data_IF_313712830794
#
_entry.id   IF_313712830794
#
_cell.length_a   1.000
_cell.length_b   1.000
_cell.length_c   1.000
_cell.angle_alpha   90.00
_cell.angle_beta   90.00
_cell.angle_gamma   90.00
#
_symmetry.space_group_name_H-M   'P 1'
#
loop_
_entity.id
_entity.type
_entity.pdbx_description
1 polymer ?
#
# COMPACT_ATOMS: atom_id res chain seq x y z
N UNK A 1 -7.14 51.76 -35.44
CA UNK A 1 -6.17 52.54 -35.75
C UNK A 1 -5.64 53.34 -34.66
N UNK A 2 -4.42 53.53 -34.22
CA UNK A 2 -3.89 54.53 -32.82
C UNK A 2 -4.42 54.83 -31.45
N UNK A 3 -3.46 53.72 -30.60
CA UNK A 3 -2.79 54.07 -29.53
C UNK A 3 -3.21 55.03 -29.02
N UNK A 4 -3.04 54.79 -27.20
CA UNK A 4 -2.57 55.72 -26.48
C UNK A 4 -1.88 54.97 -25.01
N UNK A 5 -1.32 55.79 -24.92
CA UNK A 5 0.15 54.92 -24.25
C UNK A 5 0.25 55.06 -22.55
N UNK A 6 0.83 54.29 -22.01
CA UNK A 6 1.14 54.08 -20.51
C UNK A 6 1.71 55.45 -19.62
N UNK A 7 1.69 55.44 -18.47
CA UNK A 7 2.30 56.35 -17.50
C UNK A 7 3.03 56.21 -16.82
N UNK A 8 3.74 57.38 -16.51
CA UNK A 8 5.68 56.73 -15.92
C UNK A 8 5.39 56.42 -14.63
N UNK A 9 6.59 56.09 -13.76
CA UNK A 9 7.27 56.52 -13.19
C UNK A 9 7.08 57.20 -12.03
N UNK A 10 7.79 56.61 -10.63
CA UNK A 10 8.21 57.33 -9.32
C UNK A 10 9.25 55.98 -8.80
N UNK A 11 10.13 57.34 -8.39
CA UNK A 11 11.68 57.19 -7.53
C UNK A 11 12.07 57.28 -6.36
N UNK A 12 12.86 56.87 -5.70
CA UNK A 12 13.75 57.67 -4.83
C UNK A 12 13.13 57.10 -3.13
N UNK A 13 14.41 56.89 -1.79
CA UNK A 13 15.68 57.38 -1.93
C UNK A 13 16.29 56.02 -1.23
N UNK A 14 17.61 56.00 -0.89
CA UNK A 14 18.53 55.14 0.33
C UNK A 14 18.70 56.25 1.54
N UNK A 15 19.19 55.48 2.40
CA UNK A 15 20.03 55.90 3.83
C UNK A 15 20.74 54.98 4.08
N UNK A 16 21.85 55.32 4.90
CA UNK A 16 22.88 55.34 5.00
C UNK A 16 23.11 54.62 6.69
N UNK A 17 24.91 54.14 6.81
CA UNK A 17 25.40 54.09 8.24
C UNK A 17 24.99 52.45 9.03
N UNK A 18 26.08 52.40 9.30
CA UNK A 18 27.71 52.00 9.86
C UNK A 18 28.35 51.38 10.40
N UNK A 19 29.56 51.43 10.27
CA UNK A 19 30.52 50.09 10.50
C UNK A 19 31.60 50.11 11.62
N UNK A 20 32.51 48.94 12.47
CA UNK A 20 33.43 48.42 12.82
C UNK A 20 33.45 47.17 13.38
N UNK A 21 34.40 46.22 12.86
CA UNK A 21 35.65 45.94 12.68
C UNK A 21 35.99 45.58 14.10
N UNK A 22 35.93 44.31 14.53
CA UNK A 22 37.38 43.43 14.41
C UNK A 22 37.71 43.70 15.72
N UNK A 23 38.21 42.67 16.29
CA UNK A 23 39.42 41.67 17.20
C UNK A 23 39.00 40.20 17.88
N UNK A 24 39.97 39.36 17.03
CA UNK A 24 40.03 38.52 17.25
C UNK A 24 41.67 37.55 17.62
N UNK A 25 41.92 36.64 17.92
CA UNK A 25 41.92 35.19 18.60
C UNK A 25 43.46 35.06 19.56
N UNK A 26 43.03 34.25 20.50
CA UNK A 26 44.51 33.68 21.02
C UNK A 26 44.21 32.07 21.66
N UNK A 27 44.59 31.07 20.86
CA UNK A 27 44.79 29.45 21.04
C UNK A 27 45.35 29.24 22.82
N UNK A 28 46.23 27.77 22.66
CA UNK A 28 45.49 26.25 22.12
C UNK A 28 45.99 25.41 23.81
N UNK A 29 44.90 24.44 23.49
CA UNK A 29 45.52 22.76 23.91
C UNK A 29 46.11 22.45 24.84
N UNK A 30 45.39 21.37 25.80
CA UNK A 30 46.42 20.25 26.33
C UNK A 30 45.68 18.96 26.34
N UNK A 31 45.92 17.79 24.96
CA UNK A 31 45.42 16.66 24.85
C UNK A 31 45.90 15.94 26.35
N UNK A 32 45.21 14.73 26.79
CA UNK A 32 45.94 13.43 27.10
C UNK A 32 44.91 12.11 26.92
N UNK A 33 45.35 11.32 26.53
CA UNK A 33 44.68 9.95 26.01
C UNK A 33 45.17 8.81 26.52
N UNK A 34 44.99 7.66 26.57
CA UNK A 34 44.29 6.63 27.92
C UNK A 34 45.56 5.51 27.83
N UNK A 35 46.15 5.07 29.12
CA UNK A 35 46.88 4.41 29.36
C UNK A 35 46.83 4.10 30.47
N UNK A 36 47.22 2.60 30.75
CA UNK A 36 47.62 2.14 32.38
C UNK A 36 46.42 2.43 33.74
N UNK A 37 45.32 2.03 34.00
CA UNK A 37 45.03 1.03 34.87
C UNK A 37 44.51 -0.18 34.64
N UNK A 38 44.42 -0.65 34.05
CA UNK A 38 43.55 -2.40 33.58
C UNK A 38 44.64 -3.15 34.24
N UNK A 39 45.21 -3.18 35.26
CA UNK A 39 45.79 -4.52 35.42
C UNK A 39 46.07 -4.61 36.90
N UNK A 40 45.35 -3.46 38.05
CA UNK A 40 45.83 -4.00 39.72
C UNK A 40 44.12 -3.86 40.14
N UNK A 41 43.33 -4.06 39.77
CA UNK A 41 42.53 -4.61 40.83
C UNK A 41 41.47 -5.91 40.84
N UNK A 42 42.09 -7.31 40.00
CA UNK A 42 41.75 -8.10 40.23
C UNK A 42 42.71 -8.68 41.19
N UNK A 43 42.54 -9.40 41.96
CA UNK A 43 42.31 -10.15 43.62
C UNK A 43 42.69 -9.39 44.99
N UNK A 44 41.43 -9.39 45.09
CA UNK A 44 40.72 -9.09 47.03
C UNK A 44 39.95 -9.02 46.68
N UNK A 45 38.59 -9.83 46.40
CA UNK A 45 37.49 -9.79 47.63
C UNK A 45 36.77 -10.99 47.57
N UNK A 46 37.50 -12.26 47.44
CA UNK A 46 36.98 -13.47 48.31
C UNK A 46 36.34 -13.06 49.43
N UNK A 47 35.62 -13.86 50.38
CA UNK A 47 35.26 -13.93 51.21
C UNK A 47 33.90 -13.26 51.53
N UNK A 48 33.07 -13.15 51.44
CA UNK A 48 31.54 -12.79 52.08
C UNK A 48 30.98 -14.01 51.97
N UNK A 49 30.16 -14.02 52.88
CA UNK A 49 29.22 -15.42 52.91
C UNK A 49 27.82 -15.32 51.85
N UNK A 50 27.06 -16.27 51.88
CA UNK A 50 25.88 -16.32 50.69
C UNK A 50 24.67 -15.58 51.77
N UNK A 51 24.05 -14.50 51.54
CA UNK A 51 22.95 -13.93 51.70
C UNK A 51 21.90 -14.52 50.79
N UNK A 52 21.34 -15.81 51.39
CA UNK A 52 20.27 -15.92 51.01
C UNK A 52 18.88 -15.21 50.34
N UNK A 53 18.94 -14.65 49.31
CA UNK A 53 18.36 -14.25 48.64
C UNK A 53 16.91 -15.00 48.22
N UNK A 54 16.21 -15.44 49.25
CA UNK A 54 14.83 -15.61 48.94
C UNK A 54 14.25 -15.67 46.98
N UNK A 55 15.04 -16.50 45.92
CA UNK A 55 14.25 -16.08 44.55
C UNK A 55 12.67 -15.92 44.52
N UNK A 56 12.26 -14.68 44.82
CA UNK A 56 11.19 -14.29 44.32
C UNK A 56 11.24 -14.41 42.74
N UNK A 57 10.53 -15.10 42.53
CA UNK A 57 10.19 -15.33 40.90
C UNK A 57 8.80 -14.49 40.66
N UNK A 58 9.26 -13.31 40.38
CA UNK A 58 8.51 -11.91 40.33
C UNK A 58 9.18 -11.66 39.07
N UNK A 59 8.76 -12.05 37.60
CA UNK A 59 9.38 -11.99 36.10
C UNK A 59 8.58 -10.37 36.30
N UNK A 60 9.34 -9.63 36.45
CA UNK A 60 8.92 -8.06 36.56
C UNK A 60 8.07 -7.64 35.46
N UNK A 61 7.48 -6.92 35.52
CA UNK A 61 5.86 -6.11 34.65
C UNK A 61 6.40 -5.66 33.37
N UNK A 62 7.88 -5.33 32.89
CA UNK A 62 8.42 -5.08 31.65
C UNK A 62 9.25 -6.86 31.26
N UNK A 63 9.59 -7.61 31.90
CA UNK A 63 9.68 -9.21 31.50
C UNK A 63 8.33 -9.86 30.84
N UNK A 64 7.36 -9.05 32.01
CA UNK A 64 6.14 -9.81 31.29
C UNK A 64 5.09 -9.10 29.93
N UNK A 65 5.79 -7.83 30.19
CA UNK A 65 4.98 -7.23 29.13
C UNK A 65 5.97 -7.60 27.33
N UNK A 66 7.34 -7.59 27.69
CA UNK A 66 8.50 -7.89 26.77
C UNK A 66 7.45 -9.50 26.26
N UNK A 67 7.55 -10.48 27.28
CA UNK A 67 6.55 -11.62 26.61
C UNK A 67 5.41 -12.04 25.99
N UNK A 68 4.64 -10.66 26.61
CA UNK A 68 3.47 -10.53 26.27
C UNK A 68 3.13 -10.11 24.43
N UNK A 69 4.67 -9.19 24.21
CA UNK A 69 4.86 -8.78 22.72
C UNK A 69 5.41 -9.48 22.14
N UNK A 70 6.42 -10.87 22.29
CA UNK A 70 7.15 -11.82 21.67
C UNK A 70 6.37 -12.78 21.38
N UNK A 71 5.21 -13.02 22.28
CA UNK A 71 3.79 -14.44 22.27
C UNK A 71 3.37 -13.66 21.46
N UNK A 72 2.54 -12.42 21.26
CA UNK A 72 1.64 -11.58 19.71
C UNK A 72 2.55 -11.65 18.65
N UNK A 73 3.84 -11.32 18.38
CA UNK A 73 4.56 -11.29 17.03
C UNK A 73 4.52 -12.67 16.79
N UNK A 74 4.94 -13.62 17.53
CA UNK A 74 4.84 -15.13 17.20
C UNK A 74 3.54 -15.85 16.78
N UNK A 75 2.66 -15.43 17.46
CA UNK A 75 0.84 -15.53 16.65
C UNK A 75 1.18 -14.97 15.50
N UNK A 76 1.39 -13.62 15.09
CA UNK A 76 1.32 -12.61 14.00
C UNK A 76 2.19 -13.78 12.82
N UNK A 77 3.32 -13.66 12.88
CA UNK A 77 4.63 -14.88 12.20
C UNK A 77 3.76 -16.01 11.44
N UNK A 78 3.27 -16.79 12.71
CA UNK A 78 2.84 -17.87 12.39
C UNK A 78 1.48 -18.26 11.86
N UNK A 79 1.22 -17.15 11.90
CA UNK A 79 -0.47 -16.80 10.91
C UNK A 79 0.26 -16.67 9.49
N UNK A 80 0.99 -15.49 9.41
CA UNK A 80 1.32 -14.95 7.68
C UNK A 80 2.33 -16.43 7.38
N UNK A 81 2.42 -17.11 7.74
CA UNK A 81 3.74 -18.41 7.42
C UNK A 81 2.36 -19.54 7.24
N UNK A 82 1.29 -19.99 7.95
CA UNK A 82 0.61 -20.41 7.90
C UNK A 82 -0.14 -20.12 6.47
N UNK A 83 -0.80 -19.05 6.60
CA UNK A 83 -1.47 -18.64 5.07
C UNK A 83 -0.37 -19.14 4.10
N UNK A 84 0.86 -18.40 3.67
CA UNK A 84 1.69 -18.51 2.65
C UNK A 84 1.48 -20.22 2.44
N UNK A 85 1.81 -21.19 3.35
CA UNK A 85 1.39 -22.81 3.32
C UNK A 85 0.05 -23.02 2.77
N UNK A 86 -0.59 -22.38 3.26
CA UNK A 86 -2.18 -22.83 2.46
C UNK A 86 -2.08 -22.41 1.36
N UNK A 87 -1.65 -21.31 0.98
CA UNK A 87 -1.33 -20.76 -0.64
C UNK A 87 -0.82 -21.44 -1.50
N UNK A 88 0.88 -22.09 -1.24
CA UNK A 88 1.13 -22.97 -1.53
C UNK A 88 0.78 -24.50 -1.92
N UNK A 89 0.13 -25.11 -1.32
CA UNK A 89 -0.62 -26.24 -0.79
C UNK A 89 -1.91 -26.12 -1.90
N UNK A 90 -2.67 -25.05 -1.62
CA UNK A 90 -3.62 -24.77 -2.67
C UNK A 90 -2.82 -24.85 -4.17
N UNK A 91 -1.68 -23.89 -4.93
CA UNK A 91 -1.06 -24.11 -6.08
C UNK A 91 -0.87 -25.57 -6.14
N UNK A 92 -0.31 -26.38 -5.17
CA UNK A 92 0.48 -28.21 -5.55
C UNK A 92 -0.96 -29.17 -5.74
N UNK A 93 -2.15 -28.47 -4.92
CA UNK A 93 -3.14 -29.23 -4.52
C UNK A 93 -3.68 -29.29 -6.36
N UNK A 94 -4.03 -28.09 -6.71
CA UNK A 94 -5.42 -27.51 -7.86
C UNK A 94 -4.40 -27.92 -9.07
N UNK A 95 -4.74 -28.20 -10.36
CA UNK A 95 -4.81 -28.55 -11.48
C UNK A 95 -4.29 -27.32 -12.04
N UNK A 96 -3.37 -27.18 -13.09
CA UNK A 96 -3.37 -26.66 -14.15
C UNK A 96 -4.60 -25.85 -14.43
N UNK A 97 -4.67 -24.06 -14.11
CA UNK A 97 -5.53 -23.34 -15.04
C UNK A 97 -5.05 -22.22 -16.02
N UNK A 98 -5.72 -23.11 -17.22
CA UNK A 98 -4.75 -23.12 -18.40
C UNK A 98 -5.94 -21.96 -19.17
N UNK A 99 -5.36 -20.78 -19.83
CA UNK A 99 -6.10 -20.10 -20.39
C UNK A 99 -7.47 -20.98 -21.21
N UNK A 100 -8.36 -20.46 -21.25
CA UNK A 100 -9.88 -20.84 -22.58
C UNK A 100 -10.45 -19.94 -23.20
N UNK A 101 -10.94 -20.02 -24.18
CA UNK A 101 -11.44 -18.78 -24.87
C UNK A 101 -12.94 -18.68 -24.35
N UNK A 102 -13.12 -19.08 -23.41
CA UNK A 102 -14.43 -18.73 -22.25
C UNK A 102 -14.02 -17.37 -21.52
N UNK A 103 -12.75 -17.38 -21.18
CA UNK A 103 -12.51 -15.84 -20.44
C UNK A 103 -12.67 -15.18 -21.30
N UNK A 104 -12.77 -14.65 -22.10
CA UNK A 104 -12.70 -13.53 -22.62
C UNK A 104 -14.26 -13.32 -23.05
N UNK A 105 -15.39 -14.19 -23.18
CA UNK A 105 -16.66 -14.00 -23.22
C UNK A 105 -17.50 -13.60 -21.99
N UNK A 106 -17.21 -12.17 -21.95
CA UNK A 106 -17.97 -11.25 -20.89
C UNK A 106 -19.45 -11.55 -20.79
N UNK A 107 -20.49 -11.44 -20.54
CA UNK A 107 -21.82 -11.33 -20.31
C UNK A 107 -22.36 -10.40 -21.31
N UNK A 108 -22.22 -9.36 -20.77
CA UNK A 108 -22.45 -7.68 -21.92
C UNK A 108 -20.96 -8.04 -23.02
N UNK A 109 -21.47 -8.20 -24.36
CA UNK A 109 -20.86 -7.67 -25.58
C UNK A 109 -21.39 -6.66 -26.45
N UNK A 110 -22.33 -5.89 -25.57
CA UNK A 110 -23.01 -5.15 -26.39
C UNK A 110 -21.95 -3.80 -27.48
N UNK A 111 -22.37 -3.71 -28.76
CA UNK A 111 -21.45 -2.57 -29.35
C UNK A 111 -22.39 -1.57 -29.60
N UNK A 112 -22.71 -0.63 -28.86
CA UNK A 112 -23.01 0.76 -28.46
C UNK A 112 -22.22 1.88 -29.11
N UNK A 113 -22.49 2.61 -30.35
CA UNK A 113 -22.27 3.67 -31.05
C UNK A 113 -20.38 3.04 -31.95
N UNK A 114 -20.68 2.19 -32.10
CA UNK A 114 -18.91 1.42 -32.52
C UNK A 114 -18.03 1.17 -31.93
N UNK A 115 -18.18 0.89 -30.23
CA UNK A 115 -17.34 0.26 -29.79
C UNK A 115 -17.86 -0.96 -29.16
N UNK A 116 -17.18 -1.92 -29.43
CA UNK A 116 -16.88 -3.17 -29.03
C UNK A 116 -17.13 -3.16 -27.18
N UNK A 117 -18.23 -4.31 -26.87
CA UNK A 117 -17.84 -4.59 -25.32
C UNK A 117 -18.49 -3.31 -24.59
N UNK A 118 -19.23 -2.16 -24.67
CA UNK A 118 -19.06 -1.04 -24.45
C UNK A 118 -19.26 -0.71 -23.28
N UNK A 119 -20.28 -1.21 -22.44
CA UNK A 119 -20.10 -1.26 -21.30
C UNK A 119 -18.69 -1.49 -20.25
N UNK A 120 -18.10 -2.57 -21.02
CA UNK A 120 -16.84 -2.86 -20.10
C UNK A 120 -15.68 -1.97 -20.19
N UNK A 121 -15.69 -1.13 -21.44
CA UNK A 121 -14.77 0.03 -21.85
C UNK A 121 -15.05 0.95 -21.03
N UNK A 122 -15.97 1.64 -20.89
CA UNK A 122 -16.93 3.10 -20.50
C UNK A 122 -16.78 2.72 -18.82
N UNK A 123 -17.14 1.94 -18.20
CA UNK A 123 -16.89 1.43 -16.31
C UNK A 123 -15.89 1.43 -15.97
N UNK A 124 -14.78 1.25 -17.09
CA UNK A 124 -13.47 1.30 -16.40
C UNK A 124 -12.48 3.03 -16.41
N UNK A 125 -13.02 3.25 -16.94
CA UNK A 125 -12.82 5.00 -16.66
C UNK A 125 -13.14 5.67 -15.19
N UNK A 126 -14.25 5.76 -14.77
CA UNK A 126 -13.98 5.53 -13.17
C UNK A 126 -13.01 5.50 -12.33
N UNK A 127 -12.30 4.62 -12.77
CA UNK A 127 -10.84 4.06 -12.11
C UNK A 127 -9.73 5.25 -12.05
N UNK A 128 -9.66 5.95 -13.64
CA UNK A 128 -9.02 6.77 -14.19
C UNK A 128 -9.71 8.33 -13.55
N UNK A 129 -10.55 8.30 -13.51
CA UNK A 129 -11.39 9.96 -12.57
C UNK A 129 -11.07 9.78 -11.21
N UNK A 130 -11.10 9.11 -10.75
CA UNK A 130 -10.88 8.47 -9.15
C UNK A 130 -9.17 8.94 -8.75
N UNK A 131 -8.44 8.08 -9.63
CA UNK A 131 -7.21 7.87 -9.37
C UNK A 131 -6.03 8.83 -9.91
N UNK A 132 -6.25 9.85 -10.59
CA UNK A 132 -5.41 10.91 -11.37
C UNK A 132 -5.68 12.00 -10.30
N UNK A 133 -6.78 12.23 -9.68
CA UNK A 133 -6.53 13.35 -8.61
C UNK A 133 -5.68 12.48 -7.22
N UNK A 134 -5.75 11.62 -7.16
CA UNK A 134 -5.19 10.88 -5.90
C UNK A 134 -3.63 10.77 -6.41
N UNK A 135 -3.51 10.52 -7.61
CA UNK A 135 -1.93 10.33 -8.25
C UNK A 135 -1.11 12.21 -7.95
N UNK A 136 -2.10 12.98 -8.43
CA UNK A 136 -1.23 14.10 -8.22
C UNK A 136 -1.28 14.53 -6.82
N UNK A 137 -2.15 14.26 -5.78
CA UNK A 137 -2.15 14.61 -4.83
C UNK A 137 -0.77 13.68 -3.96
N UNK A 138 -0.62 12.75 -4.26
CA UNK A 138 0.55 11.92 -3.97
C UNK A 138 1.53 12.50 -4.53
N UNK A 139 1.61 13.24 -5.74
CA UNK A 139 3.14 13.76 -6.21
C UNK A 139 3.70 14.79 -5.99
N UNK A 140 2.23 16.00 -5.10
CA UNK A 140 2.34 17.16 -5.01
C UNK A 140 3.12 17.05 -3.32
N UNK A 141 3.22 16.17 -2.92
CA UNK A 141 3.74 15.76 -1.41
C UNK A 141 3.17 15.69 -0.08
N UNK A 142 3.63 15.28 0.88
CA UNK A 142 3.01 14.50 1.97
C UNK A 142 2.16 15.38 2.76
N UNK A 143 2.41 16.69 2.44
CA UNK A 143 1.46 18.01 2.90
C UNK A 143 -0.17 17.73 2.44
N UNK A 144 -0.43 16.83 1.54
CA UNK A 144 -1.69 17.24 0.94
C UNK A 144 -2.75 15.65 1.58
N UNK A 145 -1.70 14.68 1.91
CA UNK A 145 -2.61 13.29 2.78
C UNK A 145 -2.63 12.59 3.69
N UNK A 146 -1.37 13.62 4.71
CA UNK A 146 -1.14 13.43 6.20
C UNK A 146 -0.63 12.21 5.98
N UNK A 147 0.12 11.91 5.38
CA UNK A 147 1.40 10.83 5.15
C UNK A 147 2.59 10.87 5.91
N UNK A 148 2.24 10.44 6.70
CA UNK A 148 4.03 10.54 7.57
C UNK A 148 5.28 9.48 7.54
N UNK A 149 4.83 8.29 6.56
CA UNK A 149 6.30 7.67 6.69
C UNK A 149 6.46 7.51 4.43
N UNK A 150 7.43 7.27 4.28
CA UNK A 150 8.07 7.76 2.88
C UNK A 150 7.32 6.27 2.37
N UNK A 151 7.27 5.12 2.97
CA UNK A 151 7.21 4.02 1.93
C UNK A 151 5.42 3.94 2.27
N UNK A 152 5.25 4.67 3.16
CA UNK A 152 3.33 4.18 2.63
C UNK A 152 3.10 5.39 1.71
N UNK A 153 4.17 6.70 1.37
CA UNK A 153 3.21 7.52 -0.11
C UNK A 153 3.83 6.30 -1.36
N UNK A 154 5.01 5.83 -1.04
CA UNK A 154 5.50 5.20 -2.17
C UNK A 154 3.84 4.23 -2.35
N UNK A 155 3.38 3.65 -1.86
CA UNK A 155 2.43 2.52 -1.63
C UNK A 155 1.11 3.31 -2.19
N UNK A 156 0.88 4.58 -1.59
CA UNK A 156 -0.56 5.29 -1.90
C UNK A 156 0.02 5.82 -3.80
N UNK A 157 1.12 6.43 -3.96
CA UNK A 157 1.66 6.31 -5.34
C UNK A 157 1.40 5.37 -6.20
N UNK A 158 1.71 4.30 -6.02
CA UNK A 158 1.73 3.01 -6.62
C UNK A 158 0.29 2.32 -6.49
N UNK A 159 -0.72 2.58 -5.63
CA UNK A 159 -2.29 2.16 -5.47
C UNK A 159 -2.87 3.33 -6.94
N UNK A 160 -2.50 4.59 -6.47
CA UNK A 160 -3.16 5.02 -7.66
C UNK A 160 -2.45 5.14 -9.30
N UNK A 161 -0.96 4.84 -9.18
CA UNK A 161 -0.81 4.93 -10.49
C UNK A 161 -1.45 3.31 -11.20
N UNK A 162 -1.50 2.60 -10.36
CA UNK A 162 -2.07 1.30 -10.79
C UNK A 162 -3.28 0.88 -11.00
N UNK A 163 -4.42 2.45 -10.51
CA UNK A 163 -5.55 2.65 -10.96
C UNK A 163 -6.03 3.15 -12.36
N UNK A 164 -5.04 4.36 -12.39
CA UNK A 164 -4.99 5.08 -13.89
C UNK A 164 -4.49 3.96 -14.80
N UNK A 165 -3.56 3.23 -14.66
CA UNK A 165 -3.07 2.02 -15.50
C UNK A 165 -3.80 1.08 -15.94
N UNK A 166 -4.70 0.53 -14.93
CA UNK A 166 -6.03 -0.16 -14.87
C UNK A 166 -6.98 0.35 -15.75
N UNK A 167 -7.19 1.56 -15.58
CA UNK A 167 -8.60 2.06 -16.49
C UNK A 167 -7.58 2.10 -18.27
N UNK A 168 -6.92 2.07 -18.24
CA UNK A 168 -6.34 2.01 -19.70
C UNK A 168 -6.19 1.05 -20.22
N UNK A 169 -5.51 -0.06 -19.74
CA UNK A 169 -5.40 -1.14 -19.83
C UNK A 169 -6.41 -1.85 -19.68
N UNK A 170 -7.65 -2.00 -18.90
CA UNK A 170 -9.01 -2.63 -19.42
C UNK A 170 -9.55 -2.20 -20.59
N UNK A 171 -9.55 -0.84 -20.84
CA UNK A 171 -10.15 -0.48 -22.18
C UNK A 171 -9.37 -1.21 -23.13
N UNK A 172 -8.42 -1.14 -22.82
CA UNK A 172 -7.67 -2.02 -24.15
C UNK A 172 -7.47 -3.24 -24.54
N UNK A 173 -7.93 -3.84 -23.08
CA UNK A 173 -8.34 -5.48 -23.33
C UNK A 173 -9.85 -5.28 -23.68
N UNK A 174 -10.67 -4.46 -23.83
CA UNK A 174 -12.32 -4.98 -23.45
C UNK A 174 -12.17 -4.50 -24.57
N UNK A 175 -11.85 -3.61 -25.57
CA UNK A 175 -12.36 -3.05 -27.17
C UNK A 175 -11.37 -4.44 -27.97
N UNK A 176 -10.51 -5.13 -27.70
CA UNK A 176 -10.78 -6.68 -28.35
C UNK A 176 -10.00 -7.86 -27.36
N UNK A 177 -10.87 -8.42 -27.09
CA UNK A 177 -10.01 -9.56 -25.64
C UNK A 177 -9.27 -10.53 -26.16
N UNK A 178 -8.48 -10.89 -26.13
CA UNK A 178 -7.15 -11.62 -25.96
C UNK A 178 -6.56 -11.72 -24.95
N UNK A 179 -5.74 -12.69 -24.67
CA UNK A 179 -4.60 -12.67 -24.24
C UNK A 179 -3.37 -12.25 -24.12
N UNK A 180 -3.12 -11.71 -25.41
CA UNK A 180 -1.78 -10.71 -25.18
C UNK A 180 -2.36 -9.22 -24.94
N UNK A 181 -3.51 -8.95 -24.53
CA UNK A 181 -4.00 -8.00 -23.79
C UNK A 181 -4.43 -8.10 -22.68
N UNK A 182 -4.68 -9.43 -22.28
CA UNK A 182 -5.44 -9.44 -20.68
C UNK A 182 -4.28 -9.25 -19.79
N UNK A 183 -3.31 -9.50 -19.66
CA UNK A 183 -1.86 -8.62 -19.48
C UNK A 183 -1.73 -7.20 -18.83
N UNK A 184 -2.65 -6.15 -19.59
CA UNK A 184 -2.32 -5.19 -19.55
C UNK A 184 -3.74 -4.35 -18.53
N UNK A 185 -4.70 -5.51 -18.53
CA UNK A 185 -6.05 -5.23 -17.91
C UNK A 185 -5.19 -5.89 -16.72
N UNK A 186 -4.86 -6.67 -16.34
CA UNK A 186 -4.75 -7.37 -15.10
C UNK A 186 -3.38 -7.04 -14.12
N UNK A 187 -1.97 -6.74 -14.82
CA UNK A 187 -1.09 -6.41 -13.74
C UNK A 187 -1.00 -5.24 -13.52
N UNK A 188 -1.92 -4.13 -13.64
CA UNK A 188 -1.71 -2.66 -13.05
C UNK A 188 -2.61 -2.69 -11.52
N UNK A 189 -3.87 -3.69 -12.07
CA UNK A 189 -4.79 -4.39 -11.02
C UNK A 189 -4.17 -5.26 -9.76
N UNK A 190 -3.37 -5.56 -10.15
CA UNK A 190 -2.65 -6.76 -9.07
C UNK A 190 -1.91 -6.01 -8.43
N UNK A 191 -1.34 -5.03 -9.35
CA UNK A 191 -0.11 -3.58 -8.19
C UNK A 191 -0.91 -2.76 -7.50
N UNK A 192 -1.84 -2.28 -7.89
CA UNK A 192 -2.86 -1.76 -7.02
C UNK A 192 -3.38 -2.34 -5.68
N UNK A 193 -3.73 -3.40 -5.77
CA UNK A 193 -4.22 -4.34 -4.71
C UNK A 193 -3.30 -4.61 -3.91
N UNK A 194 -2.07 -4.84 -4.46
CA UNK A 194 -0.86 -5.44 -3.60
C UNK A 194 0.06 -4.29 -2.88
N UNK A 195 -0.56 -3.18 -3.67
CA UNK A 195 0.02 -1.90 -2.90
C UNK A 195 -0.83 -1.68 -1.52
N UNK A 196 -2.11 -1.39 -1.51
CA UNK A 196 -3.06 -0.85 -0.58
C UNK A 196 -3.37 -2.05 0.26
N UNK A 197 -2.95 -3.43 0.29
CA UNK A 197 -2.59 -4.38 1.05
C UNK A 197 -1.07 -4.26 1.91
N UNK A 198 -0.09 -3.67 1.02
CA UNK A 198 1.28 -3.32 1.98
C UNK A 198 0.87 -2.07 2.54
N UNK A 199 -0.03 -0.64 2.20
CA UNK A 199 0.25 0.18 2.76
C UNK A 199 -0.89 -0.20 4.45
N UNK A 200 -1.54 -1.19 4.03
CA UNK A 200 -2.60 -1.69 5.52
C UNK A 200 -1.36 -2.29 6.76
N UNK A 201 -0.76 -2.90 6.10
CA UNK A 201 0.45 -3.46 6.75
C UNK A 201 1.76 -2.45 7.53
N UNK A 202 1.98 -1.73 6.60
CA UNK A 202 3.09 0.02 7.51
C UNK A 202 2.10 0.53 8.21
N UNK A 203 0.67 0.43 8.12
CA UNK A 203 -0.01 1.49 9.21
C UNK A 203 -0.11 0.41 10.00
N UNK A 204 -0.52 -0.72 10.34
CA UNK A 204 -1.36 -1.24 10.98
C UNK A 204 -0.04 -2.05 12.03
N UNK A 205 0.61 -2.80 11.15
CA UNK A 205 1.90 -3.12 11.84
C UNK A 205 3.32 -2.98 11.89
N UNK A 206 4.04 -2.53 10.83
CA UNK A 206 5.33 -2.12 10.97
C UNK A 206 5.87 -1.43 9.64
N UNK A 207 6.79 -0.32 9.37
CA UNK A 207 7.17 0.35 8.11
C UNK A 207 8.01 -0.86 6.94
N UNK A 208 8.93 -1.33 8.26
CA UNK A 208 9.65 -2.02 7.38
C UNK A 208 9.19 -3.65 6.65
N UNK A 209 8.16 -4.40 7.94
CA UNK A 209 7.54 -5.21 7.26
C UNK A 209 6.63 -5.09 6.24
N UNK A 210 5.83 -3.73 6.38
CA UNK A 210 5.02 -3.64 4.95
C UNK A 210 5.94 -3.58 3.51
N UNK A 211 6.83 -2.54 4.03
CA UNK A 211 8.20 -2.12 3.01
C UNK A 211 8.63 -3.77 2.30
N UNK A 212 8.82 -4.84 3.36
CA UNK A 212 9.25 -6.02 2.96
C UNK A 212 8.20 -7.10 1.78
N UNK A 213 6.70 -6.22 2.44
CA UNK A 213 5.43 -6.73 1.57
C UNK A 213 5.18 -6.10 0.80
N UNK A 214 5.35 -4.91 0.30
CA UNK A 214 5.57 -4.61 -1.09
C UNK A 214 6.49 -5.42 -1.96
N UNK A 215 7.59 -5.03 -1.38
CA UNK A 215 8.60 -5.57 -2.41
C UNK A 215 8.32 -6.80 -2.85
N UNK A 216 7.81 -7.53 -1.88
CA UNK A 216 7.35 -9.16 -2.30
C UNK A 216 5.98 -9.66 -3.13
N UNK A 217 5.16 -8.76 -2.56
CA UNK A 217 3.96 -8.75 -4.08
C UNK A 217 4.33 -8.17 -5.00
N UNK A 218 4.85 -7.62 -5.43
CA UNK A 218 5.78 -7.02 -6.67
C UNK A 218 6.40 -7.92 -7.35
N UNK A 219 7.14 -8.63 -6.61
CA UNK A 219 7.94 -9.87 -7.36
C UNK A 219 7.48 -11.00 -7.64
N UNK A 220 6.52 -10.90 -6.63
CA UNK A 220 5.32 -12.16 -6.79
C UNK A 220 4.47 -11.86 -8.42
N UNK A 221 4.15 -10.87 -8.57
CA UNK A 221 3.53 -9.96 -9.80
C UNK A 221 4.27 -10.35 -11.03
N UNK A 222 5.49 -10.03 -11.16
CA UNK A 222 6.48 -10.42 -12.39
C UNK A 222 6.85 -12.09 -12.38
N UNK A 223 6.53 -12.53 -10.97
CA UNK A 223 6.92 -14.40 -11.56
C UNK A 223 5.66 -14.38 -11.78
N UNK A 224 4.54 -14.19 -11.66
CA UNK A 224 2.83 -14.81 -11.93
C UNK A 224 2.82 -14.14 -13.38
N UNK A 225 2.99 -13.14 -14.10
CA UNK A 225 3.13 -12.90 -15.18
C UNK A 225 3.97 -13.74 -15.82
N UNK A 226 5.17 -14.05 -15.64
CA UNK A 226 6.22 -14.50 -16.12
C UNK A 226 5.78 -15.87 -16.67
N UNK A 227 5.18 -16.81 -15.41
CA UNK A 227 4.31 -17.94 -15.10
C UNK A 227 3.66 -18.25 -16.23
N UNK A 228 2.26 -17.82 -16.19
CA UNK A 228 1.18 -17.26 -16.86
C UNK A 228 1.68 -17.44 -18.58
N UNK A 229 2.80 -16.63 -18.79
CA UNK A 229 3.17 -16.14 -20.44
C UNK A 229 3.81 -17.61 -21.31
N UNK A 230 5.04 -18.46 -19.79
CA UNK A 230 5.60 -19.68 -20.54
C UNK A 230 4.72 -20.58 -20.04
N UNK A 231 4.29 -20.36 -18.90
CA UNK A 231 3.65 -21.91 -18.70
C UNK A 231 1.90 -22.43 -18.80
N UNK A 232 1.49 -20.79 -19.72
CA UNK A 232 0.08 -21.42 -19.36
C UNK A 232 -0.51 -21.69 -18.38
N UNK A 233 -0.10 -20.76 -16.99
CA UNK A 233 -0.99 -21.08 -15.96
C UNK A 233 -0.90 -19.96 -15.17
N UNK A 234 -2.43 -19.74 -14.88
CA UNK A 234 -2.83 -18.74 -14.04
C UNK A 234 -3.25 -18.70 -12.58
N UNK A 235 -2.86 -19.86 -11.98
CA UNK A 235 -3.11 -19.96 -10.64
C UNK A 235 -2.30 -18.82 -9.43
N UNK A 236 -1.22 -18.51 -9.59
CA UNK A 236 -0.69 -17.77 -9.53
C UNK A 236 -1.01 -16.43 -9.15
N UNK A 237 -1.76 -16.21 -10.18
CA UNK A 237 -2.61 -14.71 -10.10
C UNK A 237 -3.73 -14.64 -10.00
N UNK A 238 -4.60 -16.25 -9.65
CA UNK A 238 -5.65 -15.94 -8.92
C UNK A 238 -5.35 -16.14 -7.60
N UNK A 239 -4.69 -16.16 -7.05
CA UNK A 239 -4.22 -16.34 -5.31
C UNK A 239 -3.75 -14.77 -5.40
N UNK A 240 -2.87 -14.39 -6.28
CA UNK A 240 -2.47 -12.88 -5.95
C UNK A 240 -3.86 -12.68 -5.75
N UNK A 241 -5.12 -12.22 -6.60
CA UNK A 241 -5.42 -11.73 -6.75
C UNK A 241 -6.70 -11.34 -6.30
N UNK A 242 -7.10 -12.60 -4.91
CA UNK A 242 -7.79 -13.34 -4.08
C UNK A 242 -7.12 -13.37 -2.53
N UNK A 243 -6.10 -12.87 -2.43
CA UNK A 243 -5.39 -12.67 -0.71
C UNK A 243 -5.85 -11.23 -0.24
N UNK A 244 -6.11 -10.15 -0.84
CA UNK A 244 -6.32 -9.20 -0.57
C UNK A 244 -8.02 -9.27 -0.08
N UNK A 245 -8.52 -10.12 -0.46
CA UNK A 245 -10.32 -10.23 -0.22
C UNK A 245 -9.98 -10.59 1.59
N UNK A 246 -9.12 -11.77 1.88
CA UNK A 246 -8.79 -12.64 2.91
C UNK A 246 -8.30 -11.02 3.80
N UNK A 247 -6.69 -11.24 3.45
CA UNK A 247 -5.75 -10.29 4.45
C UNK A 247 -6.69 -8.84 4.87
N UNK A 248 -6.47 -8.22 3.81
CA UNK A 248 -7.38 -6.57 4.35
C UNK A 248 -8.38 -6.86 5.41
N UNK A 249 -9.34 -7.62 5.44
CA UNK A 249 -10.46 -8.03 6.41
C UNK A 249 -9.72 -8.37 7.51
N UNK A 250 -8.95 -9.24 7.80
CA UNK A 250 -8.41 -9.93 9.27
C UNK A 250 -7.68 -9.37 9.37
N UNK A 251 -6.77 -7.64 8.92
CA UNK A 251 -5.90 -6.51 9.27
C UNK A 251 -6.91 -5.75 10.18
N UNK A 252 -7.82 -5.60 9.40
CA UNK A 252 -8.99 -4.57 9.61
C UNK A 252 -9.31 -5.61 11.26
N UNK A 253 -9.52 -6.41 11.39
CA UNK A 253 -10.13 -6.84 12.73
C UNK A 253 -8.92 -7.15 14.09
N UNK A 254 -7.86 -7.03 13.17
CA UNK A 254 -6.86 -7.85 14.31
C UNK A 254 -5.81 -7.13 14.68
N UNK A 255 -5.52 -5.90 13.77
CA UNK A 255 -4.60 -4.69 14.24
C UNK A 255 -5.45 -3.51 14.32
N UNK A 256 -4.69 -2.82 15.51
CA UNK A 256 -5.10 -1.26 15.74
C UNK A 256 -4.59 -0.90 15.05
N UNK A 257 -5.79 0.76 14.65
CA UNK A 257 -5.52 1.51 13.41
C UNK A 257 -4.51 2.44 13.84
N UNK A 258 -3.84 3.38 13.20
CA UNK A 258 -2.56 4.25 13.40
C UNK A 258 -3.02 5.63 13.10
N UNK A 259 -4.37 5.36 11.87
CA UNK A 259 -4.89 6.82 11.85
C UNK A 259 -6.54 6.78 12.01
N UNK A 260 -6.91 8.10 12.07
CA UNK A 260 -8.00 8.30 12.51
C UNK A 260 -9.38 7.90 11.11
N UNK A 261 -10.58 7.78 10.59
CA UNK A 261 -11.28 7.58 10.09
C UNK A 261 -10.88 6.17 9.37
N UNK A 262 -10.46 5.03 10.35
CA UNK A 262 -10.20 4.03 10.07
C UNK A 262 -11.56 3.09 9.53
N UNK A 263 -12.59 3.31 9.54
CA UNK A 263 -14.27 3.27 9.49
C UNK A 263 -14.24 3.22 7.61
N UNK A 264 -13.35 4.05 7.29
CA UNK A 264 -13.59 4.14 5.37
C UNK A 264 -12.68 3.08 4.75
N UNK A 265 -12.06 2.23 5.65
CA UNK A 265 -11.24 1.10 5.20
C UNK A 265 -12.04 0.04 5.11
N UNK A 266 -13.19 -0.16 6.45
CA UNK A 266 -14.21 -1.18 6.38
C UNK A 266 -14.94 -1.22 5.17
N UNK A 267 -15.46 0.21 4.85
CA UNK A 267 -16.21 0.29 3.88
C UNK A 267 -15.44 0.22 2.20
N UNK A 268 -14.53 0.49 2.22
CA UNK A 268 -13.62 0.30 1.20
C UNK A 268 -13.75 -1.61 0.88
N UNK A 269 -13.56 -1.87 1.73
CA UNK A 269 -13.31 -3.62 1.99
C UNK A 269 -14.19 -4.26 1.50
N UNK A 270 -15.68 -3.54 1.81
CA UNK A 270 -17.00 -4.16 1.64
C UNK A 270 -17.12 -3.88 -0.24
N UNK A 271 -16.99 -2.95 -0.66
CA UNK A 271 -16.53 -2.62 -1.91
C UNK A 271 -15.74 -3.05 -2.48
N UNK A 272 -14.93 -3.98 -2.00
CA UNK A 272 -13.25 -4.47 -3.19
C UNK A 272 -14.29 -6.33 -2.87
N UNK A 273 -14.50 -6.35 -2.02
CA UNK A 273 -15.45 -7.78 -1.79
C UNK A 273 -16.70 -7.77 -2.67
N UNK A 274 -17.18 -7.25 -3.14
CA UNK A 274 -18.40 -6.59 -4.10
C UNK A 274 -17.94 -6.98 -4.95
N UNK A 275 -17.01 -6.07 -5.36
CA UNK A 275 -16.34 -6.10 -6.95
C UNK A 275 -15.76 -7.56 -7.41
N UNK A 276 -15.34 -8.31 -6.68
CA UNK A 276 -14.81 -9.62 -6.78
C UNK A 276 -16.13 -10.40 -7.27
N UNK A 277 -17.09 -10.29 -5.95
CA UNK A 277 -18.25 -11.28 -6.26
C UNK A 277 -19.00 -10.54 -7.61
N UNK A 278 -18.89 -9.44 -8.06
CA UNK A 278 -19.85 -9.22 -9.04
C UNK A 278 -18.98 -9.65 -10.35
N UNK A 279 -17.84 -9.53 -10.35
CA UNK A 279 -16.97 -10.18 -11.59
C UNK A 279 -17.14 -11.79 -11.51
N UNK A 280 -16.97 -12.37 -10.57
CA UNK A 280 -17.40 -14.02 -10.12
C UNK A 280 -19.11 -14.15 -10.93
N UNK A 281 -20.19 -13.26 -10.46
CA UNK A 281 -21.30 -13.37 -10.99
C UNK A 281 -21.66 -12.78 -12.10
N UNK A 282 -21.16 -12.43 -13.00
CA UNK A 282 -21.14 -11.75 -14.18
C UNK A 282 -22.55 -11.76 -14.92
N UNK A 283 -22.34 -13.20 -15.70
CA UNK A 283 -24.24 -13.40 -16.62
C UNK A 283 -24.96 -13.69 -14.98
N UNK A 284 -25.18 -13.72 -13.67
CA UNK A 284 -25.70 -14.14 -13.22
C UNK A 284 -26.63 -12.61 -12.45
N UNK A 285 -25.31 -11.76 -12.21
CA UNK A 285 -26.25 -10.21 -11.86
C UNK A 285 -26.72 -9.40 -13.43
N UNK A 286 -26.12 -9.89 -15.05
CA UNK A 286 -26.64 -9.41 -15.94
C UNK A 286 -27.86 -9.85 -16.00
N UNK A 287 -28.27 -11.24 -15.55
CA UNK A 287 -29.76 -11.71 -15.90
C UNK A 287 -30.74 -11.09 -14.90
N UNK A 288 -29.83 -11.13 -13.81
CA UNK A 288 -31.05 -10.51 -12.58
C UNK A 288 -31.79 -8.81 -12.68
N UNK A 289 -30.81 -7.94 -13.45
CA UNK A 289 -31.28 -6.78 -13.42
C UNK A 289 -31.19 -6.66 -14.84
N UNK A 290 -32.26 -7.25 -15.41
CA UNK A 290 -33.09 -7.05 -17.05
C UNK A 290 -31.66 -6.61 -17.76
N UNK A 291 -30.58 -7.17 -18.06
CA UNK A 291 -29.37 -6.58 -19.12
C UNK A 291 -28.94 -5.10 -19.16
N UNK A 292 -28.78 -4.96 -17.88
CA UNK A 292 -29.09 -3.44 -17.49
C UNK A 292 -27.56 -3.48 -17.49
N UNK A 293 -26.75 -4.13 -16.58
CA UNK A 293 -25.49 -3.57 -16.49
C UNK A 293 -25.42 -5.00 -16.19
N UNK A 294 -23.83 -5.42 -16.96
CA UNK A 294 -23.14 -6.82 -16.12
C UNK A 294 -22.38 -6.54 -15.13
N UNK A 295 -22.18 -7.82 -14.53
CA UNK A 295 -21.38 -8.19 -13.24
C UNK A 295 -20.10 -7.63 -13.09
N UNK A 296 -19.49 -7.79 -14.66
CA UNK A 296 -17.66 -7.31 -15.07
C UNK A 296 -17.87 -5.41 -14.96
N UNK A 297 -18.85 -4.97 -15.85
CA UNK A 297 -19.25 -3.79 -15.48
C UNK A 297 -18.96 -2.62 -14.34
N UNK A 298 -19.89 -3.74 -13.26
CA UNK A 298 -20.17 -3.24 -12.22
C UNK A 298 -18.86 -3.40 -10.92
N UNK A 299 -18.35 -4.66 -11.29
CA UNK A 299 -17.00 -4.96 -10.68
C UNK A 299 -15.88 -3.80 -11.06
N UNK A 300 -16.19 -3.33 -12.38
CA UNK A 300 -14.96 -1.99 -12.60
C UNK A 300 -15.46 -0.48 -11.18
N UNK A 301 -16.76 -0.40 -11.98
CA UNK A 301 -18.04 0.13 -10.76
C UNK A 301 -16.99 0.43 -8.95
N UNK A 302 -17.27 -0.94 -8.84
CA UNK A 302 -17.12 -1.10 -7.81
C UNK A 302 -15.21 -0.62 -6.78
N UNK A 303 -14.45 -0.66 -7.89
CA UNK A 303 -13.01 -0.55 -7.88
C UNK A 303 -13.20 1.02 -7.51
N UNK A 304 -13.60 1.56 -8.49
CA UNK A 304 -13.80 3.03 -8.62
C UNK A 304 -14.18 3.10 -7.45
N UNK A 305 -15.13 2.98 -6.64
CA UNK A 305 -15.77 3.73 -5.22
C UNK A 305 -14.57 2.70 -4.21
N UNK A 306 -13.41 2.17 -4.50
CA UNK A 306 -12.75 1.91 -3.24
C UNK A 306 -11.55 2.92 -3.40
N UNK A 307 -11.17 3.19 -4.27
CA UNK A 307 -10.61 4.51 -4.63
C UNK A 307 -11.00 5.55 -4.31
N UNK A 308 -12.27 6.20 -4.81
CA UNK A 308 -12.47 7.41 -4.20
C UNK A 308 -12.95 6.99 -2.58
N UNK A 309 -13.14 6.17 -1.86
CA UNK A 309 -13.43 5.88 -0.80
C UNK A 309 -12.53 6.16 0.30
N UNK A 310 -11.14 5.49 -0.10
CA UNK A 310 -9.44 6.01 0.04
C UNK A 310 -9.21 7.49 0.07
N UNK A 311 -9.64 7.52 -1.23
CA UNK A 311 -9.27 9.30 -1.45
C UNK A 311 -9.51 10.30 -0.64
N UNK A 312 -11.24 9.76 0.07
CA UNK A 312 -11.78 11.08 0.90
C UNK A 312 -11.15 10.66 2.43
N UNK A 313 -10.75 9.13 2.60
CA UNK A 313 -10.05 9.08 3.74
C UNK A 313 -9.40 10.00 3.80
N UNK A 314 -8.23 9.83 2.98
CA UNK A 314 -6.78 10.42 3.17
C UNK A 314 -6.52 11.75 3.14
N UNK A 315 -7.81 12.52 2.59
CA UNK A 315 -7.98 14.04 3.02
C UNK A 315 -8.54 14.31 4.45
N UNK A 316 -9.33 13.63 4.59
CA UNK A 316 -9.60 13.99 6.30
C UNK A 316 -9.35 13.07 7.47
N UNK A 317 -7.95 12.16 7.19
CA UNK A 317 -7.18 11.72 8.42
C UNK A 317 -6.12 12.43 9.28
N UNK A 318 -6.50 12.62 10.46
CA UNK A 318 -5.22 12.72 11.34
C UNK A 318 -4.44 11.48 11.86
N UNK A 319 -3.55 11.57 12.37
CA UNK A 319 -2.21 10.60 13.50
C UNK A 319 -3.40 10.48 14.50
N UNK A 320 -3.84 9.46 15.19
CA UNK A 320 -4.16 8.48 15.81
C UNK A 320 -3.75 8.24 17.29
N UNK A 321 -2.39 6.93 17.40
CA UNK A 321 -1.73 6.45 17.21
C UNK A 321 -0.35 7.33 16.92
N UNK A 322 0.63 7.50 17.97
CA UNK A 322 2.10 8.22 17.34
C UNK A 322 3.05 6.76 17.75
N UNK A 323 3.62 5.95 17.05
CA UNK A 323 4.60 4.91 17.02
C UNK A 323 5.87 5.58 16.24
N UNK A 324 7.14 5.28 17.55
CA UNK A 324 8.54 5.58 17.54
C UNK A 324 8.37 4.56 16.28
N UNK A 325 8.91 4.92 15.12
CA UNK A 325 9.51 5.32 13.68
C UNK A 325 11.14 4.33 13.80
#
# INVERSE_FOLDING_TARGET
MVTNTAQQRKSRPPLHFGSRSQAEPTHPTAKAQPGEHLAARMHLAADLPPHRGRGGTGAGPIALASALLRRENHRRRALAGGAVLASTLLLVATPRLRHSPALHLFADMRNLLGVPNTLNVLTAYPLLLAGVPGLILCLCGSGCFGVSLRWEALGWFLFYAGNVAAAFGSAYYHLKPDDDRLIWDRLPMMISSSSLLSILVIERVDERVGLSCLISLLCLILVSSACERVLDDMRLWVILNFVPCIAIPAMLFLFPPKYTHSRFWFLATGFYLLARFEGLADRKVYSVNRYFISGHSLEHLCFAMVTLILTVMLSFRNIKIARDS
#
